data_IF_550650686692
#
_entry.id   IF_550650686692
#
_cell.length_a   1.000
_cell.length_b   1.000
_cell.length_c   1.000
_cell.angle_alpha   90.00
_cell.angle_beta   90.00
_cell.angle_gamma   90.00
#
_symmetry.space_group_name_H-M   'P 1'
#
loop_
_entity.id
_entity.type
_entity.pdbx_description
1 polymer ?
#
# COMPACT_ATOMS: atom_id res chain seq x y z
N UNK A 1 7.34 27.62 -2.80
CA UNK A 1 6.37 26.31 -2.98
C UNK A 1 6.55 25.67 -1.68
N UNK A 2 5.44 25.27 -0.70
CA UNK A 2 4.93 24.66 0.58
C UNK A 2 6.28 22.96 -0.16
N UNK A 3 7.01 22.40 0.86
CA UNK A 3 7.48 21.00 0.36
C UNK A 3 6.49 20.38 0.68
N UNK A 4 6.18 19.41 -0.68
CA UNK A 4 5.27 18.04 -0.15
C UNK A 4 5.72 17.00 1.05
N UNK A 5 5.52 17.79 2.15
CA UNK A 5 6.07 16.48 3.39
C UNK A 5 5.63 15.18 3.15
N UNK A 6 6.43 14.49 2.92
CA UNK A 6 6.10 13.19 2.20
C UNK A 6 5.38 12.59 3.94
N UNK A 7 3.34 12.36 3.70
CA UNK A 7 2.70 11.93 4.17
C UNK A 7 2.75 10.51 4.65
N UNK A 8 3.46 10.03 6.22
CA UNK A 8 3.47 8.60 5.99
C UNK A 8 2.10 8.42 7.51
N UNK A 9 2.02 7.16 7.07
CA UNK A 9 0.74 6.90 7.46
C UNK A 9 0.69 5.45 7.81
N UNK A 10 0.14 5.02 9.23
CA UNK A 10 0.15 3.81 9.84
C UNK A 10 -1.08 2.93 9.20
N UNK A 11 -1.01 1.71 8.91
CA UNK A 11 -2.00 0.87 9.01
C UNK A 11 -3.58 1.03 9.27
N UNK A 12 -3.16 1.21 10.85
CA UNK A 12 -4.47 1.60 11.44
C UNK A 12 -4.78 2.96 11.24
N UNK A 13 -4.06 4.06 11.08
CA UNK A 13 -4.61 4.94 10.57
C UNK A 13 -5.13 5.34 9.21
N UNK A 14 -4.81 4.25 8.12
CA UNK A 14 -6.10 4.21 7.11
C UNK A 14 -7.23 3.35 6.80
N UNK A 15 -7.75 3.39 5.84
CA UNK A 15 -9.30 2.54 5.05
C UNK A 15 -8.62 2.36 3.80
N UNK A 16 -8.22 1.24 3.34
CA UNK A 16 -8.17 0.74 2.05
C UNK A 16 -8.90 -0.01 1.34
N UNK A 17 -9.85 0.33 0.59
CA UNK A 17 -10.42 -0.29 -0.13
C UNK A 17 -10.34 -0.90 -1.68
N UNK A 18 -10.91 -1.77 -2.13
CA UNK A 18 -10.70 -1.89 -3.62
C UNK A 18 -11.84 -1.39 -4.38
N UNK A 19 -11.58 -0.92 -5.19
CA UNK A 19 -13.19 -0.68 -6.77
C UNK A 19 -12.26 -1.17 -7.58
N UNK A 20 -12.61 -2.02 -8.43
CA UNK A 20 -11.85 -2.74 -9.53
C UNK A 20 -10.93 -2.79 -9.59
N UNK A 21 -10.12 -1.96 -10.50
CA UNK A 21 -8.60 -1.43 -10.84
C UNK A 21 -8.24 -0.61 -9.93
N UNK A 22 -8.92 -0.07 -8.80
CA UNK A 22 -8.11 1.13 -8.07
C UNK A 22 -8.02 0.43 -6.95
N UNK A 23 -6.79 0.91 -6.03
CA UNK A 23 -7.13 0.76 -4.65
C UNK A 23 -7.47 2.31 -4.18
N UNK A 24 -8.32 2.67 -3.01
CA UNK A 24 -8.43 3.40 -2.42
C UNK A 24 -7.96 3.65 -1.00
N UNK A 25 -7.35 4.45 -0.61
CA UNK A 25 -6.29 4.84 0.64
C UNK A 25 -7.17 6.37 1.17
N UNK A 26 -8.42 5.96 2.11
CA UNK A 26 -8.85 6.95 3.07
C UNK A 26 -7.70 6.91 4.13
N UNK A 27 -7.50 8.33 4.67
CA UNK A 27 -6.77 8.73 6.13
C UNK A 27 -7.83 9.01 6.94
N UNK A 28 -7.78 8.45 7.91
CA UNK A 28 -8.57 9.00 9.53
C UNK A 28 -8.57 10.16 9.61
N UNK A 29 -7.54 10.91 9.68
CA UNK A 29 -6.97 12.31 10.15
C UNK A 29 -8.22 13.62 9.01
N UNK A 30 -8.61 14.07 9.64
CA UNK A 30 -9.18 14.87 8.80
C UNK A 30 -8.65 16.16 8.25
N UNK A 31 -9.34 16.30 6.83
CA UNK A 31 -8.85 17.18 6.33
C UNK A 31 -7.66 16.97 5.10
N UNK A 32 -6.44 15.22 5.58
CA UNK A 32 -6.25 14.64 4.72
C UNK A 32 -6.95 14.38 3.08
N UNK A 33 -6.20 14.30 1.92
CA UNK A 33 -6.96 14.26 0.98
C UNK A 33 -6.14 12.60 0.63
N UNK A 34 -7.44 11.57 0.33
CA UNK A 34 -7.31 10.13 0.23
C UNK A 34 -6.21 10.29 -0.54
N UNK A 35 -5.69 8.62 -0.91
CA UNK A 35 -4.92 8.35 -2.37
C UNK A 35 -5.44 7.55 -3.00
N UNK A 36 -5.69 7.96 -4.72
CA UNK A 36 -6.55 7.27 -5.89
C UNK A 36 -5.32 6.39 -6.24
N UNK A 37 -5.04 4.67 -5.98
CA UNK A 37 -3.49 3.93 -6.64
C UNK A 37 -4.49 2.98 -7.63
N UNK A 38 -3.90 3.06 -8.98
CA UNK A 38 -4.48 2.15 -10.32
C UNK A 38 -3.70 1.37 -9.73
N UNK A 39 -4.28 -0.12 -9.76
CA UNK A 39 -3.41 -1.42 -9.51
C UNK A 39 -3.82 -2.54 -10.65
N UNK A 40 -4.97 -1.91 -11.51
CA UNK A 40 -4.97 -2.71 -12.87
C UNK A 40 -4.70 -3.46 -13.19
N UNK A 41 -4.43 -3.49 -14.90
CA UNK A 41 -3.86 -4.76 -15.51
C UNK A 41 -3.27 -3.87 -16.39
N UNK A 42 -3.26 -2.77 -16.23
CA UNK A 42 -1.97 -1.62 -17.01
C UNK A 42 -0.78 -1.97 -16.28
N UNK A 43 -1.02 -2.18 -15.03
CA UNK A 43 0.17 -2.33 -13.90
C UNK A 43 0.97 -3.59 -14.94
N UNK A 44 2.26 -3.71 -15.44
CA UNK A 44 2.81 -4.47 -16.40
C UNK A 44 2.43 -5.72 -15.88
N UNK A 45 1.78 -6.99 -16.81
CA UNK A 45 1.63 -8.20 -15.99
C UNK A 45 2.25 -9.25 -16.03
N UNK A 46 3.75 -8.49 -15.72
CA UNK A 46 5.13 -9.54 -15.48
C UNK A 46 5.72 -8.72 -14.26
N UNK A 47 5.02 -7.75 -13.36
CA UNK A 47 5.53 -7.19 -12.15
C UNK A 47 4.28 -6.88 -11.67
N UNK A 48 3.58 -8.21 -10.96
CA UNK A 48 3.12 -7.35 -9.97
C UNK A 48 3.05 -6.56 -8.76
N UNK A 49 2.42 -5.58 -8.63
CA UNK A 49 2.60 -4.45 -7.44
C UNK A 49 2.68 -5.12 -5.97
N UNK A 50 3.74 -5.09 -5.28
CA UNK A 50 3.13 -5.67 -3.58
C UNK A 50 3.53 -4.55 -3.06
N UNK A 51 2.50 -4.16 -2.31
CA UNK A 51 2.72 -3.28 -1.11
C UNK A 51 3.01 -3.97 0.66
N UNK A 52 3.93 -3.68 0.85
CA UNK A 52 4.45 -4.36 2.03
C UNK A 52 4.14 -3.30 3.10
N UNK A 53 3.70 -3.58 4.93
CA UNK A 53 3.61 -2.76 5.43
C UNK A 53 5.28 -3.06 6.58
N UNK A 54 6.20 -2.45 6.31
CA UNK A 54 7.54 -2.08 7.44
C UNK A 54 7.59 -1.41 8.58
N UNK A 55 7.96 -1.91 9.53
CA UNK A 55 8.73 -0.71 10.42
C UNK A 55 9.15 0.88 9.99
N UNK A 56 8.56 2.30 10.78
CA UNK A 56 8.69 3.31 9.90
C UNK A 56 10.34 3.35 9.44
N UNK A 57 11.41 3.05 10.52
CA UNK A 57 13.01 3.10 10.35
C UNK A 57 13.15 1.57 9.10
N UNK A 58 12.26 1.35 8.77
CA UNK A 58 12.65 0.03 7.88
C UNK A 58 12.61 0.61 6.15
N UNK A 59 12.01 1.34 6.26
CA UNK A 59 10.90 2.01 4.93
C UNK A 59 11.72 2.27 3.77
N UNK A 60 13.51 2.14 4.30
CA UNK A 60 14.41 2.40 2.71
C UNK A 60 15.31 0.91 2.80
N UNK A 61 14.78 0.16 3.31
CA UNK A 61 15.51 -1.01 2.89
C UNK A 61 14.27 -2.58 2.61
N UNK A 62 14.60 -3.09 1.43
CA UNK A 62 13.78 -4.43 0.86
C UNK A 62 13.80 -4.88 2.24
N UNK A 63 12.59 -5.20 2.25
CA UNK A 63 11.70 -6.49 3.70
C UNK A 63 12.39 -7.83 2.93
N UNK A 64 12.39 -8.60 4.00
CA UNK A 64 13.24 -10.03 3.59
C UNK A 64 11.94 -10.99 3.52
N UNK A 65 11.41 -11.73 2.93
CA UNK A 65 10.12 -12.49 2.43
C UNK A 65 10.84 -13.63 2.69
N UNK A 66 9.83 -14.41 3.88
CA UNK A 66 9.52 -16.07 3.97
C UNK A 66 9.22 -16.13 2.67
N UNK A 67 9.28 -17.27 2.02
CA UNK A 67 8.32 -18.05 1.02
C UNK A 67 7.98 -19.32 1.54
N UNK A 68 6.38 -19.24 1.69
CA UNK A 68 5.88 -20.05 2.25
C UNK A 68 4.66 -20.63 0.95
N UNK A 69 4.40 -21.98 0.78
CA UNK A 69 3.36 -22.76 0.39
C UNK A 69 1.78 -22.41 1.13
N UNK A 70 0.91 -22.32 0.30
CA UNK A 70 -0.59 -21.56 0.99
C UNK A 70 -1.20 -22.83 1.51
N UNK A 71 -1.09 -22.95 2.89
CA UNK A 71 -2.13 -23.89 3.24
C UNK A 71 -3.25 -24.23 2.58
N UNK A 72 -3.30 -25.19 1.68
CA UNK A 72 -4.66 -25.83 1.24
C UNK A 72 -5.82 -25.97 2.26
N UNK A 73 -6.68 -25.49 2.50
CA UNK A 73 -7.83 -25.55 3.11
C UNK A 73 -8.53 -26.67 2.38
N UNK A 74 -7.91 -28.31 3.56
CA UNK A 74 -8.83 -29.43 3.12
C UNK A 74 -10.50 -29.36 3.67
#
# INVERSE_FOLDING_TARGET
MKRKERYIARLDEVKITREGDYAFIEYKEEGVPATHLQIGPEIAAGWGMRIEFVPEDEVHRRPVLEVREPELET
#
